data_IF_348080597272
#
_entry.id   IF_348080597272
#
_cell.length_a   1.000
_cell.length_b   1.000
_cell.length_c   1.000
_cell.angle_alpha   90.00
_cell.angle_beta   90.00
_cell.angle_gamma   90.00
#
_symmetry.space_group_name_H-M   'P 1'
#
loop_
_entity.id
_entity.type
_entity.pdbx_description
1 polymer ?
#
# COMPACT_ATOMS: atom_id res chain seq x y z
N UNK A 1 -8.68 16.45 24.60
CA UNK A 1 -7.87 15.99 23.65
C UNK A 1 -8.14 14.11 23.84
N UNK A 2 -9.52 13.90 22.85
CA UNK A 2 -9.46 12.67 23.89
C UNK A 2 -8.83 11.90 22.54
N UNK A 3 -8.01 12.22 21.66
CA UNK A 3 -7.36 11.42 20.67
C UNK A 3 -6.12 10.55 21.68
N UNK A 4 -6.59 9.32 20.80
CA UNK A 4 -5.16 8.27 21.56
C UNK A 4 -4.19 7.48 20.75
N UNK A 5 -2.98 7.56 20.82
CA UNK A 5 -1.74 7.60 20.56
C UNK A 5 -2.27 7.13 18.88
N UNK A 6 -2.81 5.80 19.22
CA UNK A 6 -3.81 5.04 17.81
C UNK A 6 -4.73 5.68 17.05
N UNK A 7 -5.29 6.96 17.24
CA UNK A 7 -5.73 7.87 16.93
C UNK A 7 -4.87 8.73 15.98
N UNK A 8 -3.88 8.93 16.52
CA UNK A 8 -2.76 10.04 15.98
C UNK A 8 -2.17 8.81 14.69
N UNK A 9 -2.03 7.71 15.24
CA UNK A 9 -1.40 6.76 14.22
C UNK A 9 -2.96 6.24 12.62
N UNK A 10 -4.04 6.98 13.02
CA UNK A 10 -4.81 6.76 12.16
C UNK A 10 -5.21 8.46 11.25
N UNK A 11 -4.36 9.15 11.59
CA UNK A 11 -4.34 10.24 10.52
C UNK A 11 -2.72 10.60 9.65
N UNK A 12 -2.82 10.96 8.84
CA UNK A 12 -1.98 11.26 7.63
C UNK A 12 -0.83 12.01 7.79
N UNK A 13 0.11 12.06 7.52
CA UNK A 13 1.35 13.03 7.79
C UNK A 13 0.74 14.28 6.49
N UNK A 14 0.95 15.63 7.32
CA UNK A 14 0.82 16.57 6.18
C UNK A 14 1.54 16.42 4.99
N UNK A 15 1.40 16.80 3.93
CA UNK A 15 1.32 17.01 2.42
C UNK A 15 2.93 17.24 2.78
N UNK A 16 3.65 18.28 3.48
CA UNK A 16 4.96 19.15 3.48
C UNK A 16 5.50 17.64 3.79
N UNK A 17 5.74 16.91 4.87
CA UNK A 17 6.57 16.18 5.08
C UNK A 17 6.81 14.58 4.23
N UNK A 18 6.01 14.67 2.98
CA UNK A 18 5.80 13.42 2.07
C UNK A 18 7.29 13.81 1.13
N UNK A 19 8.75 13.88 1.40
CA UNK A 19 9.51 14.72 0.43
C UNK A 19 10.56 13.27 0.06
N UNK A 20 9.41 12.08 0.11
CA UNK A 20 10.07 11.18 -0.40
C UNK A 20 9.24 10.46 -1.68
N UNK A 21 9.44 10.64 -3.17
CA UNK A 21 8.72 9.58 -3.70
C UNK A 21 8.33 8.33 -3.91
N UNK A 22 7.72 8.08 -2.72
CA UNK A 22 7.39 6.55 -2.61
C UNK A 22 5.95 6.39 -3.55
N UNK A 23 5.84 5.28 -4.43
CA UNK A 23 4.49 5.56 -4.72
C UNK A 23 3.30 5.03 -3.90
N UNK A 24 1.94 5.67 -4.22
CA UNK A 24 0.89 5.55 -3.40
C UNK A 24 0.98 4.41 -2.71
N UNK A 25 1.18 3.18 -3.75
CA UNK A 25 0.86 1.55 -3.11
C UNK A 25 1.77 1.44 -1.97
N UNK A 26 3.35 2.00 -1.85
CA UNK A 26 3.93 1.57 -0.70
C UNK A 26 3.88 2.25 0.62
N UNK A 27 3.66 4.02 -0.13
CA UNK A 27 2.90 4.92 0.96
C UNK A 27 1.87 4.31 2.16
N UNK A 28 0.61 3.51 1.25
CA UNK A 28 -0.52 2.94 2.05
C UNK A 28 0.12 1.70 2.81
N UNK A 29 1.25 0.60 1.79
CA UNK A 29 1.56 -0.19 3.16
C UNK A 29 2.07 0.20 4.19
N UNK A 30 3.45 0.94 4.03
CA UNK A 30 3.98 1.53 5.34
C UNK A 30 2.69 2.32 6.10
N UNK A 31 2.07 2.86 6.17
CA UNK A 31 0.92 3.34 7.21
C UNK A 31 0.40 2.32 7.60
N UNK A 32 0.05 1.27 7.02
CA UNK A 32 -0.92 0.34 7.59
C UNK A 32 0.61 -0.75 8.71
N UNK A 33 1.46 -0.79 7.86
CA UNK A 33 2.47 -1.28 9.14
C UNK A 33 2.44 -0.97 10.57
N UNK A 34 2.83 0.77 10.38
CA UNK A 34 2.71 1.50 11.11
C UNK A 34 1.64 1.83 12.21
N UNK A 35 0.63 2.03 11.57
CA UNK A 35 -0.69 1.73 12.30
C UNK A 35 -1.07 0.62 13.37
N UNK A 36 -0.66 -0.86 12.35
CA UNK A 36 -0.64 -2.04 13.08
C UNK A 36 0.44 -2.53 14.49
N UNK A 37 1.49 -1.72 14.45
CA UNK A 37 2.74 -1.65 14.84
C UNK A 37 2.49 -0.66 16.27
N UNK A 38 1.74 0.48 15.90
CA UNK A 38 1.11 1.45 17.14
C UNK A 38 -0.07 0.40 18.00
N UNK A 39 -0.94 -0.22 16.93
CA UNK A 39 -1.96 -1.07 17.45
C UNK A 39 -1.71 -2.10 18.96
N UNK A 40 -0.21 -2.92 18.64
CA UNK A 40 -0.06 -3.70 19.09
C UNK A 40 0.75 -3.25 20.11
N UNK A 41 1.03 -1.99 20.40
CA UNK A 41 1.94 -1.58 21.73
C UNK A 41 0.86 -0.97 22.76
N UNK A 42 -0.63 -0.63 22.17
CA UNK A 42 -2.06 0.22 22.90
C UNK A 42 -2.87 -1.14 23.59
N UNK A 43 -3.27 -0.96 24.84
CA UNK A 43 -4.03 -1.70 25.58
C UNK A 43 -5.20 -1.79 24.59
N UNK A 44 -6.12 -2.84 24.75
CA UNK A 44 -7.26 -3.10 24.19
C UNK A 44 -8.45 -1.88 24.14
N UNK A 45 -8.41 -1.24 25.36
CA UNK A 45 -9.82 0.12 25.30
C UNK A 45 -9.31 0.85 24.58
N UNK A 46 -7.87 1.01 24.57
CA UNK A 46 -7.71 2.11 23.52
C UNK A 46 -7.68 1.98 21.91
N UNK A 47 -7.92 0.78 21.33
CA UNK A 47 -8.39 -0.27 20.30
C UNK A 47 -9.92 0.46 19.86
N UNK A 48 -10.84 0.62 20.80
CA UNK A 48 -12.31 0.71 20.64
C UNK A 48 -12.54 2.21 21.34
N UNK A 49 -11.44 2.78 21.83
CA UNK A 49 -12.40 3.80 22.35
C UNK A 49 -12.82 4.94 21.26
N UNK A 50 -13.89 5.71 20.98
CA UNK A 50 -14.22 6.35 20.46
C UNK A 50 -13.71 8.27 20.68
N UNK A 51 -13.88 8.87 19.45
CA UNK A 51 -12.87 10.28 20.03
C UNK A 51 -14.10 10.96 19.84
N UNK A 52 -14.28 12.15 19.99
CA UNK A 52 -15.27 12.75 20.11
C UNK A 52 -15.39 13.29 18.71
N UNK A 53 -15.07 12.81 17.86
CA UNK A 53 -16.25 12.98 16.24
C UNK A 53 -16.69 11.12 16.17
N UNK A 54 -16.93 10.68 17.33
CA UNK A 54 -17.12 9.02 17.00
C UNK A 54 -16.32 7.94 16.19
N UNK A 55 -15.99 8.22 15.90
CA UNK A 55 -14.55 7.56 15.24
C UNK A 55 -13.99 6.11 16.21
N UNK A 56 -13.44 4.97 15.84
CA UNK A 56 -12.44 4.30 16.90
C UNK A 56 -11.11 4.51 16.01
N UNK A 57 -10.17 4.07 16.02
CA UNK A 57 -9.00 4.71 15.36
C UNK A 57 -8.83 3.63 13.81
N UNK A 58 -9.61 2.49 14.06
CA UNK A 58 -9.57 1.52 12.86
C UNK A 58 -10.44 2.48 11.63
N UNK A 59 -11.60 3.08 11.91
CA UNK A 59 -12.95 3.85 11.15
C UNK A 59 -12.12 4.64 10.28
N UNK A 60 -11.32 5.78 11.88
CA UNK A 60 -10.54 6.97 11.36
C UNK A 60 -9.50 6.40 10.07
N UNK A 61 -8.87 5.78 10.61
CA UNK A 61 -7.80 5.25 9.50
C UNK A 61 -8.06 4.76 8.19
N UNK A 62 -9.17 3.99 8.11
CA UNK A 62 -10.05 3.77 6.85
C UNK A 62 -10.69 4.87 5.79
N UNK A 63 -10.94 6.20 6.52
CA UNK A 63 -11.82 6.78 6.10
C UNK A 63 -10.46 8.06 5.99
N UNK A 64 -9.67 8.58 6.55
CA UNK A 64 -8.61 9.44 5.52
C UNK A 64 -7.65 8.62 5.50
N UNK A 65 -7.48 7.30 4.66
CA UNK A 65 -6.68 6.20 4.16
C UNK A 65 -7.69 6.52 2.32
N UNK A 66 -8.54 6.58 2.29
CA UNK A 66 -9.31 6.03 1.39
C UNK A 66 -8.73 6.56 0.36
N UNK A 67 -8.24 7.76 0.02
CA UNK A 67 -7.49 7.86 -1.63
C UNK A 67 -6.37 7.11 -1.89
N UNK A 68 -5.49 7.62 -0.63
CA UNK A 68 -4.15 6.48 -0.64
C UNK A 68 -4.59 5.47 -1.33
N UNK A 69 -5.41 4.50 -0.82
CA UNK A 69 -5.74 3.01 -1.11
C UNK A 69 -5.98 3.25 -2.75
N UNK A 70 -7.19 4.18 -3.13
CA UNK A 70 -7.23 3.99 -4.35
C UNK A 70 -6.73 4.57 -5.47
N UNK A 71 -5.36 5.32 -5.33
CA UNK A 71 -4.25 5.73 -5.69
C UNK A 71 -3.46 4.38 -5.72
N UNK A 72 -2.48 3.74 -4.64
CA UNK A 72 -1.77 2.34 -4.73
C UNK A 72 -2.60 1.45 -5.11
N UNK A 73 -3.93 0.84 -5.33
CA UNK A 73 -4.47 0.00 -6.12
C UNK A 73 -4.32 0.24 -7.60
N UNK A 74 -4.72 1.42 -8.08
CA UNK A 74 -4.11 2.17 -9.50
C UNK A 74 -3.06 1.66 -9.69
N UNK A 75 -1.83 2.61 -9.13
CA UNK A 75 -0.17 1.89 -9.10
C UNK A 75 0.26 0.72 -9.22
N UNK A 76 -0.45 0.13 -8.12
CA UNK A 76 -0.24 -1.63 -8.33
C UNK A 76 -0.79 -2.37 -9.65
N UNK A 77 -1.94 -2.65 -10.23
CA UNK A 77 -2.78 -2.25 -11.50
C UNK A 77 -1.74 -2.20 -12.61
N UNK A 78 -1.12 -0.60 -12.80
CA UNK A 78 -0.37 -0.02 -13.60
C UNK A 78 0.94 -0.74 -14.22
N UNK A 79 1.80 -0.90 -12.84
CA UNK A 79 3.06 -1.68 -13.17
C UNK A 79 2.71 -3.16 -13.15
N UNK A 80 2.24 -3.92 -12.25
CA UNK A 80 1.68 -5.09 -12.75
C UNK A 80 1.34 -5.39 -14.16
N UNK A 81 0.90 -4.52 -14.85
CA UNK A 81 0.22 -4.66 -16.20
C UNK A 81 1.50 -4.37 -16.86
N UNK A 82 2.37 -3.83 -16.88
CA UNK A 82 3.41 -3.27 -17.59
C UNK A 82 4.65 -4.50 -17.34
N UNK A 83 4.49 -4.89 -16.21
CA UNK A 83 5.77 -5.94 -15.76
C UNK A 83 4.65 -7.33 -16.76
N UNK A 84 3.69 -7.35 -16.66
CA UNK A 84 3.24 -8.59 -17.69
C UNK A 84 3.47 -8.49 -19.28
N UNK A 85 3.58 -7.45 -19.67
CA UNK A 85 4.28 -7.11 -21.04
C UNK A 85 5.20 -7.45 -21.57
N UNK A 86 6.33 -6.80 -20.59
CA UNK A 86 7.62 -7.89 -20.19
C UNK A 86 8.24 -9.09 -20.80
N UNK A 87 7.18 -9.72 -19.87
CA UNK A 87 7.63 -11.36 -19.25
C UNK A 87 6.84 -11.89 -20.61
N UNK A 88 6.24 -11.79 -21.21
CA UNK A 88 5.35 -12.17 -22.26
C UNK A 88 6.15 -12.05 -23.55
N UNK A 89 6.71 -10.68 -23.94
CA UNK A 89 7.79 -10.74 -24.56
C UNK A 89 9.21 -11.10 -24.31
N UNK A 90 9.60 -11.47 -23.51
CA UNK A 90 10.35 -12.62 -22.86
C UNK A 90 10.04 -13.51 -23.08
N UNK A 91 9.28 -14.07 -22.79
CA UNK A 91 8.44 -15.77 -22.88
C UNK A 91 8.84 -16.10 -24.33
N UNK A 92 7.91 -14.93 -25.51
CA UNK A 92 7.79 -14.85 -26.75
C UNK A 92 9.10 -15.22 -27.64
N UNK A 93 10.14 -14.20 -27.24
CA UNK A 93 11.47 -14.75 -27.55
C UNK A 93 11.69 -16.36 -27.24
N UNK A 94 12.18 -16.69 -26.19
CA UNK A 94 12.83 -17.73 -25.77
C UNK A 94 12.27 -18.93 -26.29
N UNK A 95 10.49 -19.03 -26.33
CA UNK A 95 9.87 -20.26 -27.15
C UNK A 95 10.22 -20.11 -28.63
N UNK A 96 10.72 -18.52 -28.82
CA UNK A 96 10.59 -18.59 -30.88
C UNK A 96 12.50 -19.02 -30.57
N UNK A 97 13.13 -18.87 -29.87
CA UNK A 97 14.49 -19.44 -29.56
C UNK A 97 14.31 -20.87 -29.92
N UNK A 98 13.86 -21.87 -28.70
CA UNK A 98 13.90 -23.07 -28.99
C UNK A 98 13.01 -23.25 -29.81
N UNK A 99 12.40 -23.39 -30.78
CA UNK A 99 11.73 -23.86 -31.75
C UNK A 99 12.65 -23.43 -33.74
N UNK A 100 13.50 -22.51 -33.20
CA UNK A 100 14.43 -22.11 -33.66
C UNK A 100 15.82 -22.49 -34.20
N UNK A 101 16.15 -23.33 -32.99
CA UNK A 101 17.43 -23.89 -33.16
C UNK A 101 17.26 -24.93 -34.35
N UNK A 102 18.89 -24.37 -35.40
CA UNK A 102 18.79 -24.88 -36.54
C UNK A 102 19.30 -26.48 -36.34
N UNK A 103 18.58 -27.44 -36.33
CA UNK A 103 19.39 -28.66 -36.91
C UNK A 103 20.61 -28.79 -37.43
N UNK A 104 21.91 -29.06 -36.81
CA UNK A 104 23.18 -28.94 -37.63
C UNK A 104 22.95 -30.27 -39.05
N UNK A 105 23.45 -29.77 -40.02
CA UNK A 105 24.14 -30.22 -41.24
C UNK A 105 25.82 -30.28 -40.49
#
# INVERSE_FOLDING_TARGET
>A
SDLNSLHMAATLPPAESLSDVTGAALQMQRELLWFKEVENLVTPQARVRVNNDGHTPQSLFTANHEELRKQGEKWMKTTATSCFVVAALVATVAFTSVITVPGGD
#
